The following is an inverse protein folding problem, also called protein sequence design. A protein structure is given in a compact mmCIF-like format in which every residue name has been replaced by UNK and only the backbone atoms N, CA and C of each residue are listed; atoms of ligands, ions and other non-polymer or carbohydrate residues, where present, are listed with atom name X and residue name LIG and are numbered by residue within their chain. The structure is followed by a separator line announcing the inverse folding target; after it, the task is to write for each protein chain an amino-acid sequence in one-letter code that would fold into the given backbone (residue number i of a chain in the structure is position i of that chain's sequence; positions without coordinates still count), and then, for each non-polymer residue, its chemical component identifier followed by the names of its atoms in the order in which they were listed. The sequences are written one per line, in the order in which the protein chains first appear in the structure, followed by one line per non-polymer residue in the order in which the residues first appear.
data_IF_527812297527
#
_entry.id   IF_527812297527
#
_cell.length_a   1.000
_cell.length_b   1.000
_cell.length_c   1.000
_cell.angle_alpha   90.00
_cell.angle_beta   90.00
_cell.angle_gamma   90.00
#
_symmetry.space_group_name_H-M   'P 1'
#
loop_
_entity.id
_entity.type
_entity.pdbx_description
1 polymer ?
#
# COMPACT_ATOMS: atom_id res chain seq x y z
N UNK A 1 58.37 69.75 25.87
CA UNK A 1 57.28 69.41 25.33
C UNK A 1 57.20 67.94 24.80
N UNK A 2 57.15 67.03 25.55
CA UNK A 2 57.11 65.70 25.79
C UNK A 2 55.57 64.85 24.79
N UNK A 3 55.76 64.51 23.51
CA UNK A 3 54.65 63.91 22.79
C UNK A 3 54.68 62.37 23.33
N UNK A 4 53.48 62.22 23.59
CA UNK A 4 53.39 60.61 24.75
C UNK A 4 52.15 60.13 23.31
N UNK A 5 53.22 58.97 22.69
CA UNK A 5 52.69 58.20 21.15
C UNK A 5 51.81 57.09 22.43
N UNK A 6 50.23 56.82 21.93
CA UNK A 6 49.69 55.69 22.59
C UNK A 6 49.48 54.59 21.27
N UNK A 7 50.39 53.47 21.40
CA UNK A 7 49.90 52.24 20.80
C UNK A 7 48.40 51.80 20.99
N UNK A 8 47.84 51.85 20.05
CA UNK A 8 46.57 51.23 20.11
C UNK A 8 46.63 49.26 19.41
N UNK A 9 46.74 48.35 20.19
CA UNK A 9 46.57 47.00 19.76
C UNK A 9 45.62 46.71 19.47
N UNK A 10 45.57 46.53 18.09
CA UNK A 10 44.16 46.12 17.52
C UNK A 10 44.02 44.61 17.57
N UNK A 11 43.52 43.94 18.91
CA UNK A 11 43.46 42.17 18.83
C UNK A 11 42.05 42.15 17.75
N UNK A 12 42.22 41.31 16.68
CA UNK A 12 41.35 40.70 15.58
C UNK A 12 40.94 39.37 16.43
N UNK A 13 39.79 39.43 16.76
CA UNK A 13 39.21 37.39 17.07
C UNK A 13 39.47 37.04 15.65
N UNK A 14 40.04 35.84 15.85
CA UNK A 14 39.89 34.45 14.69
C UNK A 14 39.12 33.97 15.23
N UNK A 15 37.99 33.98 14.18
CA UNK A 15 36.65 33.38 14.17
C UNK A 15 37.33 32.15 13.51
N UNK A 16 37.17 31.00 14.07
CA UNK A 16 37.24 29.52 14.13
C UNK A 16 35.88 29.55 13.40
N UNK A 17 35.79 29.53 12.21
CA UNK A 17 34.84 28.72 11.07
C UNK A 17 34.73 27.30 11.16
N UNK A 18 34.31 26.65 12.00
CA UNK A 18 34.03 25.42 12.09
C UNK A 18 33.00 24.80 10.74
N UNK A 19 33.44 24.56 9.68
CA UNK A 19 32.75 24.09 8.75
C UNK A 19 32.31 22.56 9.13
N UNK A 20 30.75 22.73 9.63
CA UNK A 20 30.23 21.63 9.69
C UNK A 20 29.82 21.03 8.19
N UNK A 21 30.44 19.85 7.77
CA UNK A 21 30.30 19.13 6.62
C UNK A 21 28.82 18.59 6.70
N UNK A 22 27.60 19.03 6.08
CA UNK A 22 26.34 18.05 5.95
C UNK A 22 26.55 16.85 6.04
N UNK A 23 26.20 16.09 7.09
CA UNK A 23 26.44 14.42 7.50
C UNK A 23 25.32 14.21 6.23
N UNK A 24 25.56 13.13 5.35
CA UNK A 24 24.15 13.25 4.28
C UNK A 24 23.47 12.32 4.63
N UNK A 25 22.22 13.18 4.30
CA UNK A 25 20.86 12.50 4.89
C UNK A 25 20.17 11.31 4.52
N UNK A 26 21.39 10.29 4.32
CA UNK A 26 21.44 9.05 3.08
C UNK A 26 20.70 7.88 4.31
N UNK A 27 20.89 8.39 5.64
CA UNK A 27 20.65 6.96 6.68
C UNK A 27 19.87 6.96 7.53
N UNK A 28 19.14 7.98 7.43
CA UNK A 28 17.42 7.30 8.27
C UNK A 28 16.63 5.94 7.90
N UNK A 29 17.00 5.43 6.88
CA UNK A 29 15.96 4.39 6.63
C UNK A 29 17.22 3.37 7.30
N UNK A 30 16.06 1.89 8.19
CA UNK A 30 16.78 0.90 8.45
C UNK A 30 17.56 0.18 7.22
N UNK A 31 19.00 -0.41 7.65
CA UNK A 31 19.46 -1.33 6.10
C UNK A 31 18.49 -2.53 6.10
N UNK A 32 18.52 -3.07 4.85
CA UNK A 32 17.24 -4.41 4.88
C UNK A 32 17.76 -5.40 5.02
N UNK A 33 16.87 -6.61 5.19
CA UNK A 33 17.76 -7.89 4.71
C UNK A 33 18.54 -8.23 3.11
N UNK A 34 17.72 -7.73 2.77
CA UNK A 34 18.35 -7.30 1.12
C UNK A 34 19.35 -6.41 0.96
N UNK A 35 19.55 -5.46 1.41
CA UNK A 35 20.49 -4.96 1.46
C UNK A 35 21.86 -5.46 1.94
N UNK A 36 21.75 -5.93 3.17
CA UNK A 36 22.53 -6.33 4.07
C UNK A 36 23.55 -7.60 3.39
N UNK A 37 22.66 -8.33 2.56
CA UNK A 37 22.53 -9.79 2.32
C UNK A 37 23.16 -9.43 0.29
N UNK A 38 22.89 -8.30 -0.02
CA UNK A 38 24.44 -7.47 -1.36
C UNK A 38 25.42 -7.22 -1.03
N UNK A 39 25.70 -7.12 0.52
CA UNK A 39 26.52 -6.80 1.13
C UNK A 39 27.53 -7.70 1.03
N UNK A 40 27.15 -8.67 1.68
CA UNK A 40 27.35 -10.37 1.81
C UNK A 40 27.99 -10.53 0.27
N UNK A 41 27.45 -10.53 -0.70
CA UNK A 41 27.67 -11.07 -2.29
C UNK A 41 28.82 -10.43 -2.42
N UNK A 42 29.08 -9.15 -2.18
CA UNK A 42 30.10 -7.77 -2.70
C UNK A 42 31.48 -8.42 -1.89
N UNK A 43 31.38 -9.01 -0.43
CA UNK A 43 32.23 -9.48 0.08
C UNK A 43 33.23 -10.52 -0.22
N UNK A 44 31.55 -11.66 -0.72
CA UNK A 44 32.35 -12.97 -1.34
C UNK A 44 32.26 -12.54 -2.88
N UNK A 45 32.60 -11.69 -3.45
CA UNK A 45 32.76 -11.47 -4.68
C UNK A 45 32.36 -12.47 -5.65
N UNK A 46 30.90 -12.59 -5.46
CA UNK A 46 29.76 -13.11 -6.29
C UNK A 46 29.19 -12.13 -7.00
N UNK A 47 29.30 -11.08 -6.98
CA UNK A 47 28.35 -10.17 -7.82
C UNK A 47 29.35 -10.13 -9.48
N UNK A 48 30.63 -10.66 -9.43
CA UNK A 48 31.18 -10.80 -10.84
C UNK A 48 30.95 -12.09 -11.64
N UNK A 49 30.20 -13.05 -10.52
CA UNK A 49 29.72 -14.46 -11.16
C UNK A 49 28.78 -14.12 -12.64
N UNK A 50 28.10 -14.84 -13.08
CA UNK A 50 27.28 -14.84 -14.03
C UNK A 50 26.03 -14.45 -13.32
N UNK A 51 25.95 -15.50 -12.44
CA UNK A 51 24.36 -15.62 -11.29
C UNK A 51 24.59 -14.23 -10.62
N UNK A 52 25.43 -14.13 -9.96
CA UNK A 52 25.09 -12.89 -9.68
C UNK A 52 24.98 -11.68 -10.17
N UNK A 53 25.47 -11.43 -11.40
CA UNK A 53 25.16 -10.34 -12.09
C UNK A 53 23.61 -10.34 -12.34
N UNK A 54 22.92 -11.72 -13.13
CA UNK A 54 21.52 -12.05 -12.95
C UNK A 54 21.09 -11.43 -11.92
N UNK A 55 21.76 -11.80 -10.98
CA UNK A 55 20.29 -11.58 -9.13
C UNK A 55 20.44 -10.04 -9.05
N UNK A 56 21.70 -9.62 -9.50
CA UNK A 56 21.86 -7.85 -9.00
C UNK A 56 20.92 -6.99 -10.32
N UNK A 57 20.77 -7.44 -11.48
CA UNK A 57 20.52 -6.88 -12.89
C UNK A 57 18.52 -6.95 -12.49
N UNK A 58 18.45 -8.51 -12.40
CA UNK A 58 16.91 -8.44 -12.32
C UNK A 58 16.14 -8.14 -11.24
N UNK A 59 16.97 -8.01 -9.52
CA UNK A 59 16.43 -7.17 -8.68
C UNK A 59 16.17 -5.93 -9.03
N UNK A 60 17.02 -5.02 -9.86
CA UNK A 60 17.12 -3.62 -10.51
C UNK A 60 15.67 -3.80 -11.20
N UNK A 61 15.68 -4.31 -12.47
CA UNK A 61 14.60 -4.59 -13.65
C UNK A 61 13.02 -4.74 -12.69
N UNK A 62 12.83 -5.66 -12.04
CA UNK A 62 11.54 -5.78 -11.24
C UNK A 62 10.97 -3.95 -11.10
N UNK A 63 11.60 -3.57 -10.23
CA UNK A 63 11.38 -2.42 -10.22
C UNK A 63 10.17 -1.48 -11.10
N UNK A 64 10.66 -1.81 -12.38
CA UNK A 64 9.93 -0.71 -13.07
C UNK A 64 9.02 -1.90 -14.06
N UNK A 65 8.61 -3.17 -13.48
CA UNK A 65 7.49 -3.54 -14.09
C UNK A 65 6.37 -3.27 -13.98
N UNK A 66 5.42 -3.56 -14.20
CA UNK A 66 4.17 -2.63 -15.07
C UNK A 66 3.01 -3.43 -14.83
N UNK A 67 2.89 -4.87 -14.28
CA UNK A 67 2.49 -5.91 -14.51
C UNK A 67 1.15 -5.28 -12.63
N UNK A 68 0.29 -5.25 -12.45
CA UNK A 68 -0.62 -5.20 -12.20
C UNK A 68 -1.74 -5.96 -11.24
N UNK A 69 -2.19 -5.59 -10.04
CA UNK A 69 -3.28 -6.38 -9.14
C UNK A 69 -3.96 -5.07 -8.35
N UNK A 70 -5.23 -6.01 -8.11
CA UNK A 70 -6.15 -5.12 -6.83
C UNK A 70 -6.32 -5.93 -6.28
N UNK A 71 -6.39 -6.00 -4.72
CA UNK A 71 -6.76 -6.52 -3.45
C UNK A 71 -8.41 -6.47 -3.20
N UNK A 72 -9.06 -8.04 -3.14
CA UNK A 72 -7.94 -8.74 -2.41
C UNK A 72 -7.40 -9.73 -3.55
N UNK A 73 -6.49 -10.09 -3.71
CA UNK A 73 -5.57 -10.78 -4.16
C UNK A 73 -4.71 -12.06 -3.86
N UNK A 74 -4.26 -13.22 -4.22
CA UNK A 74 -3.59 -14.55 -4.00
C UNK A 74 -2.54 -14.92 -5.16
N UNK A 75 -1.34 -14.70 -5.33
CA UNK A 75 -0.75 -15.49 -6.01
C UNK A 75 0.38 -16.50 -5.20
N UNK A 76 0.65 -17.18 -6.26
CA UNK A 76 2.02 -18.38 -6.09
C UNK A 76 3.01 -17.90 -6.84
N UNK A 77 4.21 -17.10 -6.05
CA UNK A 77 5.27 -16.72 -6.92
C UNK A 77 6.43 -18.35 -7.11
N UNK A 78 6.94 -18.07 -8.31
CA UNK A 78 7.95 -18.74 -8.63
C UNK A 78 9.15 -18.15 -8.33
N UNK A 79 10.41 -18.32 -8.00
CA UNK A 79 11.31 -17.68 -7.92
C UNK A 79 12.86 -18.70 -7.99
N UNK A 80 13.63 -18.88 -9.04
CA UNK A 80 14.66 -19.42 -9.15
C UNK A 80 16.02 -18.27 -9.54
N UNK A 81 17.16 -19.48 -10.19
CA UNK A 81 18.49 -18.76 -10.94
C UNK A 81 17.72 -17.81 -11.88
N UNK A 82 17.46 -17.91 -12.65
CA UNK A 82 17.24 -17.49 -13.81
C UNK A 82 15.71 -16.28 -13.83
N UNK A 83 14.95 -16.72 -12.49
CA UNK A 83 14.12 -15.51 -11.84
C UNK A 83 14.00 -15.43 -10.77
N UNK A 84 15.16 -14.57 -10.21
CA UNK A 84 15.57 -14.63 -8.60
C UNK A 84 14.72 -13.21 -8.20
N UNK A 85 13.94 -12.42 -9.34
CA UNK A 85 13.19 -11.70 -8.47
C UNK A 85 12.11 -11.00 -9.31
N UNK A 86 10.57 -10.90 -9.17
CA UNK A 86 9.96 -10.74 -9.43
C UNK A 86 8.59 -9.55 -8.95
N UNK A 87 7.98 -8.78 -9.26
CA UNK A 87 7.21 -7.60 -8.77
C UNK A 87 5.88 -7.56 -9.44
N UNK A 88 4.80 -6.79 -8.25
CA UNK A 88 3.81 -6.58 -8.78
C UNK A 88 3.49 -4.84 -8.10
N UNK A 89 2.53 -4.26 -9.03
CA UNK A 89 2.10 -3.28 -9.13
C UNK A 89 0.97 -3.38 -8.30
N UNK A 90 0.24 -2.71 -7.19
CA UNK A 90 -0.54 -2.61 -6.31
C UNK A 90 -1.58 -1.37 -6.31
N UNK A 91 -2.80 -1.82 -6.53
CA UNK A 91 -3.66 -0.47 -6.59
C UNK A 91 -4.64 -0.53 -5.61
N UNK A 92 -4.56 0.35 -4.31
CA UNK A 92 -5.33 -0.19 -3.24
C UNK A 92 -5.98 1.41 -3.11
N UNK A 93 -7.54 1.38 -2.61
CA UNK A 93 -8.36 3.09 -2.89
C UNK A 93 -7.44 3.42 -1.83
N UNK A 94 -7.67 4.67 -1.79
CA UNK A 94 -7.23 5.98 -0.34
C UNK A 94 -8.11 5.48 0.86
N UNK A 95 -7.48 5.29 1.85
CA UNK A 95 -8.26 5.08 3.62
C UNK A 95 -8.22 3.46 3.64
N UNK A 96 -7.79 2.92 2.52
CA UNK A 96 -7.51 1.13 3.02
C UNK A 96 -6.25 1.09 3.44
N UNK A 97 -5.94 0.13 4.56
CA UNK A 97 -4.76 -0.14 5.22
C UNK A 97 -4.58 -1.75 4.13
N UNK A 98 -3.44 -1.63 3.28
CA UNK A 98 -2.95 -3.32 2.98
C UNK A 98 -2.37 -3.97 3.86
N UNK A 99 -1.94 -5.43 3.51
CA UNK A 99 -1.59 -6.51 4.79
C UNK A 99 -1.19 -6.78 3.44
N UNK A 100 -0.02 -7.53 3.07
CA UNK A 100 0.52 -8.02 2.95
C UNK A 100 1.27 -9.49 3.50
N UNK A 101 0.64 -10.80 3.18
CA UNK A 101 1.23 -11.74 4.08
C UNK A 101 1.93 -13.07 3.27
N UNK A 102 3.55 -13.30 2.94
CA UNK A 102 4.03 -14.52 2.17
C UNK A 102 3.69 -15.67 3.27
N UNK A 103 3.26 -16.89 2.89
CA UNK A 103 3.43 -18.01 2.96
C UNK A 103 4.37 -19.02 2.27
N UNK A 104 5.46 -19.81 2.88
CA UNK A 104 6.03 -20.88 2.47
C UNK A 104 5.96 -22.02 2.76
N UNK A 105 6.22 -23.09 2.46
CA UNK A 105 6.45 -24.16 3.05
C UNK A 105 7.49 -24.03 4.15
N UNK A 106 7.08 -25.37 5.38
CA UNK A 106 7.58 -24.78 6.47
C UNK A 106 8.93 -25.26 6.86
N UNK A 107 9.40 -25.88 5.62
CA UNK A 107 10.81 -26.71 5.57
C UNK A 107 11.46 -25.75 4.48
N UNK A 108 10.98 -24.72 3.86
CA UNK A 108 11.78 -23.92 3.09
C UNK A 108 12.25 -23.06 3.75
N UNK A 109 14.28 -23.28 3.67
CA UNK A 109 15.05 -22.66 4.48
C UNK A 109 15.48 -21.16 3.55
N UNK A 110 15.02 -21.35 2.08
CA UNK A 110 15.22 -20.18 1.09
C UNK A 110 15.35 -18.49 1.37
N UNK A 111 16.20 -17.61 1.04
CA UNK A 111 16.25 -16.58 1.73
C UNK A 111 14.80 -15.74 0.69
N UNK A 112 14.04 -15.28 1.72
CA UNK A 112 12.64 -14.40 0.94
C UNK A 112 13.19 -12.85 1.67
N UNK A 113 13.23 -11.59 0.22
CA UNK A 113 13.49 -10.65 0.76
C UNK A 113 12.33 -10.33 -0.07
N UNK A 114 11.59 -9.21 1.33
CA UNK A 114 10.15 -8.67 0.24
C UNK A 114 10.19 -6.94 0.67
N UNK A 115 9.77 -6.26 0.28
CA UNK A 115 10.14 -4.95 -0.10
C UNK A 115 8.73 -4.47 -0.92
N UNK A 116 8.17 -3.33 -0.39
CA UNK A 116 7.38 -2.48 -0.49
C UNK A 116 7.66 -1.40 -1.08
N UNK A 117 7.59 -0.63 -1.97
CA UNK A 117 7.76 0.62 -2.68
C UNK A 117 6.44 1.47 -3.05
N UNK A 118 6.38 2.63 -3.30
CA UNK A 118 5.47 3.64 -3.32
C UNK A 118 6.16 4.83 -4.61
N UNK A 119 5.50 4.32 -6.00
CA UNK A 119 5.95 4.81 -6.88
C UNK A 119 5.73 6.47 -6.94
N UNK A 120 6.49 7.15 -7.08
CA UNK A 120 6.21 8.54 -6.88
C UNK A 120 5.63 9.44 -8.40
N UNK A 121 5.31 10.57 -8.41
CA UNK A 121 4.79 11.30 -9.65
C UNK A 121 5.66 11.14 -10.50
N UNK A 122 6.92 10.99 -10.31
CA UNK A 122 8.33 11.05 -11.49
C UNK A 122 8.54 9.70 -11.95
N UNK A 123 7.64 8.66 -11.24
CA UNK A 123 7.26 7.16 -11.71
C UNK A 123 8.84 6.09 -11.50
N UNK A 124 9.33 7.17 -10.30
CA UNK A 124 10.71 6.67 -9.67
C UNK A 124 10.00 5.50 -8.32
N UNK A 125 10.71 4.84 -8.35
CA UNK A 125 10.19 3.47 -7.27
C UNK A 125 10.99 4.03 -5.75
N UNK A 126 10.53 4.30 -5.11
CA UNK A 126 10.85 4.59 -3.62
C UNK A 126 10.16 3.86 -2.49
N UNK A 127 11.67 3.38 -1.65
CA UNK A 127 11.16 2.08 -0.90
C UNK A 127 10.17 2.68 0.61
N UNK A 128 8.97 1.88 0.86
CA UNK A 128 8.90 2.37 2.07
C UNK A 128 8.50 1.81 3.30
N UNK A 129 8.95 0.13 3.24
CA UNK A 129 8.66 -1.06 3.70
C UNK A 129 9.72 -2.13 3.39
N UNK A 130 9.37 -2.88 4.35
CA UNK A 130 10.62 -4.39 3.88
C UNK A 130 9.59 -5.73 5.00
N UNK A 131 9.65 -6.97 4.94
CA UNK A 131 9.73 -7.81 5.48
C UNK A 131 11.21 -7.58 6.50
N UNK A 132 11.02 -7.89 7.89
CA UNK A 132 12.10 -8.59 8.58
C UNK A 132 11.82 -9.90 9.11
N UNK A 133 12.62 -10.40 9.88
CA UNK A 133 12.20 -11.88 10.45
C UNK A 133 11.22 -11.97 11.83
N UNK A 134 11.23 -10.64 12.24
CA UNK A 134 10.28 -10.64 12.90
C UNK A 134 8.76 -10.48 13.05
N UNK A 135 8.21 -10.32 11.39
CA UNK A 135 7.56 -9.83 10.97
C UNK A 135 7.07 -10.86 10.06
N UNK A 136 5.14 -11.52 10.20
CA UNK A 136 5.02 -12.25 9.32
C UNK A 136 4.03 -11.70 8.27
N UNK A 137 3.93 -10.93 8.36
CA UNK A 137 3.16 -9.74 7.19
C UNK A 137 4.18 -8.21 7.10
N UNK A 138 3.53 -7.54 6.08
CA UNK A 138 3.56 -6.15 5.71
C UNK A 138 2.79 -5.51 5.83
N UNK A 139 2.29 -4.40 5.91
CA UNK A 139 1.01 -3.45 6.74
C UNK A 139 1.52 -2.12 5.83
N UNK A 140 0.76 -1.73 5.27
CA UNK A 140 0.65 -0.08 5.00
C UNK A 140 -0.61 0.53 4.77
N UNK A 141 -1.06 1.64 5.33
CA UNK A 141 -1.96 2.67 5.10
C UNK A 141 -1.88 3.37 3.83
N UNK A 142 -2.94 3.57 2.76
CA UNK A 142 -3.11 4.13 1.81
C UNK A 142 -3.51 5.55 2.13
N UNK A 143 -2.69 6.59 2.45
CA UNK A 143 -3.18 7.70 2.64
C UNK A 143 -3.49 8.53 1.89
N UNK A 144 -3.16 8.47 0.11
CA UNK A 144 -2.91 9.76 -0.81
C UNK A 144 -3.28 9.52 -2.15
N UNK A 145 -4.15 7.69 -2.10
CA UNK A 145 -4.42 6.95 -2.91
C UNK A 145 -2.73 6.37 -4.49
N UNK A 146 -1.60 5.89 -3.45
CA UNK A 146 -0.66 5.66 -3.95
C UNK A 146 -0.95 4.46 -4.79
N UNK A 147 0.24 4.17 -5.58
CA UNK A 147 0.63 3.13 -6.68
C UNK A 147 1.36 2.94 -5.96
N UNK A 148 1.79 1.30 -5.29
CA UNK A 148 2.61 0.66 -4.54
C UNK A 148 3.15 -0.17 -6.00
N UNK A 149 4.14 -0.70 -5.25
CA UNK A 149 5.03 -1.93 -5.68
C UNK A 149 5.47 -2.78 -5.00
N UNK A 150 5.07 -3.92 -4.84
CA UNK A 150 5.82 -5.21 -4.25
C UNK A 150 6.90 -5.67 -4.74
N UNK A 151 8.27 -5.89 -4.41
CA UNK A 151 9.33 -7.02 -5.03
C UNK A 151 9.39 -8.25 -4.41
N UNK A 152 9.14 -9.34 -4.60
CA UNK A 152 9.80 -10.16 -4.13
C UNK A 152 11.44 -10.67 -4.75
N UNK A 153 12.27 -11.04 -3.65
CA UNK A 153 13.14 -11.78 -3.86
C UNK A 153 14.35 -12.87 -3.37
N UNK A 154 14.77 -13.86 -4.38
CA UNK A 154 15.36 -14.76 -3.27
C UNK A 154 16.41 -14.62 -3.16
N UNK A 155 17.44 -15.51 -2.67
CA UNK A 155 18.91 -15.80 -2.25
C UNK A 155 19.33 -15.65 -3.77
N UNK A 156 20.31 -16.03 -3.82
CA UNK A 156 21.06 -16.00 -4.82
C UNK A 156 21.70 -17.65 -4.72
N UNK A 157 21.46 -18.51 -6.31
CA UNK A 157 21.56 -20.20 -6.28
C UNK A 157 20.46 -20.76 -5.50
N UNK A 158 19.09 -20.13 -5.13
CA UNK A 158 18.06 -20.57 -4.71
C UNK A 158 17.02 -20.46 -5.36
N UNK A 159 15.99 -21.73 -5.07
CA UNK A 159 14.65 -21.58 -5.77
C UNK A 159 13.65 -21.72 -4.76
N UNK A 160 12.81 -20.73 -4.82
CA UNK A 160 11.91 -20.57 -3.77
C UNK A 160 9.71 -20.58 -4.59
N UNK A 161 9.49 -21.10 -3.73
CA UNK A 161 8.10 -20.90 -3.99
C UNK A 161 6.98 -20.35 -2.98
N UNK A 162 6.66 -19.10 -3.07
CA UNK A 162 5.79 -18.51 -2.18
C UNK A 162 4.81 -17.93 -2.57
N UNK A 163 3.72 -18.21 -1.65
CA UNK A 163 2.40 -17.42 -1.94
C UNK A 163 2.18 -16.57 -1.25
N UNK A 164 1.75 -15.46 -1.57
CA UNK A 164 1.21 -13.83 -1.23
C UNK A 164 -0.13 -13.57 -0.93
N UNK A 165 -0.56 -12.91 0.03
CA UNK A 165 -2.10 -12.86 -0.03
C UNK A 165 -1.77 -10.98 0.23
N UNK A 166 -3.01 -10.67 -0.43
CA UNK A 166 -3.14 -9.28 -0.61
C UNK A 166 -4.35 -9.01 0.12
N UNK A 167 -4.64 -8.41 1.18
CA UNK A 167 -5.84 -8.05 1.71
C UNK A 167 -5.86 -6.65 2.31
N UNK A 168 -7.13 -5.93 2.41
CA UNK A 168 -7.53 -4.64 2.66
C UNK A 168 -8.15 -4.61 3.78
N UNK A 169 -7.91 -3.60 4.91
CA UNK A 169 -8.82 -3.46 5.96
C UNK A 169 -9.04 -1.97 5.89
N UNK A 170 -10.00 -1.61 6.67
CA UNK A 170 -9.98 0.28 7.22
C UNK A 170 -9.04 0.16 7.54
N UNK A 171 -8.46 1.26 6.99
CA UNK A 171 -7.90 2.67 7.52
C UNK A 171 -7.91 3.41 9.09
N UNK A 172 -9.30 3.57 9.18
CA UNK A 172 -10.37 3.87 10.50
C UNK A 172 -11.21 3.30 11.05
N UNK A 173 -11.03 3.23 12.81
CA UNK A 173 -12.38 2.58 12.91
C UNK A 173 -13.90 2.96 12.78
N UNK A 174 -15.05 2.18 12.65
CA UNK A 174 -15.91 2.74 12.58
C UNK A 174 -16.56 4.19 13.56
N UNK A 175 -17.32 4.85 13.10
CA UNK A 175 -17.15 6.10 14.28
C UNK A 175 -18.53 5.97 14.80
N UNK A 176 -19.10 4.96 15.02
CA UNK A 176 -20.56 4.81 15.99
C UNK A 176 -20.42 3.80 16.41
N UNK A 177 -20.24 3.55 18.09
CA UNK A 177 -20.13 2.75 18.92
C UNK A 177 -20.81 0.79 18.38
N UNK A 178 -20.41 0.06 18.58
CA UNK A 178 -21.17 -1.34 18.18
C UNK A 178 -22.23 -1.20 16.53
N UNK A 179 -21.68 -0.51 15.80
CA UNK A 179 -22.36 -0.28 14.49
C UNK A 179 -21.49 -0.51 13.58
N UNK A 180 -21.80 -0.61 12.34
CA UNK A 180 -21.31 -1.46 10.73
C UNK A 180 -21.45 -0.57 9.70
N UNK A 181 -21.13 -1.20 9.01
CA UNK A 181 -21.80 -0.44 7.44
C UNK A 181 -22.61 -0.45 7.01
N UNK A 182 -23.42 -1.47 7.91
CA UNK A 182 -25.52 -1.47 7.73
C UNK A 182 -26.15 -0.95 8.14
N UNK A 183 -25.43 0.41 9.43
CA UNK A 183 -26.47 1.10 9.48
C UNK A 183 -25.79 2.45 8.41
N UNK A 184 -24.93 2.32 7.77
CA UNK A 184 -24.62 3.33 6.28
C UNK A 184 -25.81 3.56 5.74
N UNK A 185 -26.85 4.81 5.94
CA UNK A 185 -28.29 5.84 4.91
C UNK A 185 -28.17 6.19 3.77
N UNK A 186 -26.54 6.78 3.82
CA UNK A 186 -26.45 7.89 2.61
C UNK A 186 -25.51 8.19 2.64
N UNK A 187 -24.71 7.87 1.65
CA UNK A 187 -23.18 7.95 0.69
C UNK A 187 -23.32 9.06 0.25
N UNK A 188 -21.37 9.06 0.15
CA UNK A 188 -20.55 10.38 -0.38
C UNK A 188 -21.50 10.81 -1.68
N UNK A 189 -21.12 11.84 -1.55
CA UNK A 189 -22.13 12.22 -3.48
C UNK A 189 -23.59 12.30 -3.79
N UNK A 190 -24.38 11.71 -2.89
CA UNK A 190 -25.47 11.68 -2.83
C UNK A 190 -26.11 13.26 -2.84
N UNK A 191 -27.33 13.89 -3.62
CA UNK A 191 -28.03 14.94 -3.91
C UNK A 191 -28.36 14.97 -2.58
N UNK A 192 -28.21 16.62 -2.18
CA UNK A 192 -28.54 17.50 -0.99
C UNK A 192 -29.17 18.88 -1.86
N UNK A 193 -30.34 19.74 -1.41
CA UNK A 193 -30.82 20.59 -1.14
C UNK A 193 -31.11 20.49 -2.74
N UNK A 194 -32.02 19.70 -3.35
CA UNK A 194 -32.85 19.24 -4.72
C UNK A 194 -31.25 19.22 -5.94
N UNK A 195 -30.35 18.66 -5.44
CA UNK A 195 -28.73 19.23 -6.76
C UNK A 195 -28.11 20.38 -6.84
N UNK A 196 -28.41 20.71 -5.51
CA UNK A 196 -27.29 22.12 -5.31
C UNK A 196 -25.78 22.06 -4.49
N UNK A 197 -26.39 20.89 -4.39
CA UNK A 197 -24.97 20.42 -2.96
C UNK A 197 -25.24 18.99 -3.46
N UNK A 198 -23.47 18.17 -3.28
CA UNK A 198 -23.26 16.92 -3.37
C UNK A 198 -22.60 16.79 -1.46
N UNK A 199 -23.28 15.02 -1.34
CA UNK A 199 -22.89 15.18 0.22
C UNK A 199 -21.57 14.76 0.56
N UNK A 200 -20.50 15.79 1.02
CA UNK A 200 -19.57 15.49 1.36
C UNK A 200 -19.43 14.73 2.57
N UNK A 201 -19.98 13.83 2.56
CA UNK A 201 -20.17 12.76 3.52
C UNK A 201 -20.38 11.18 3.53
N UNK A 202 -20.92 10.46 4.78
CA UNK A 202 -21.84 9.44 4.76
C UNK A 202 -22.68 9.84 5.93
N UNK A 203 -23.87 9.51 6.22
CA UNK A 203 -24.34 9.80 7.30
C UNK A 203 -24.84 7.93 7.88
N UNK A 204 -24.86 7.92 9.30
CA UNK A 204 -24.93 6.70 9.67
C UNK A 204 -25.80 6.78 10.87
N UNK A 205 -27.21 6.02 10.83
CA UNK A 205 -27.96 5.72 11.80
C UNK A 205 -28.04 4.90 13.07
N UNK A 206 -28.11 5.70 13.88
CA UNK A 206 -27.82 5.10 15.13
C UNK A 206 -29.34 5.87 16.33
N UNK A 207 -29.41 5.32 17.00
CA UNK A 207 -30.66 5.94 18.07
C UNK A 207 -29.96 7.18 18.36
N UNK A 208 -30.64 8.16 19.58
CA UNK A 208 -29.95 9.61 19.83
C UNK A 208 -29.34 9.01 21.26
N UNK A 209 -28.30 9.78 21.34
CA UNK A 209 -27.18 8.84 22.39
C UNK A 209 -26.56 8.16 22.57
N UNK A 210 -26.53 7.47 21.51
CA UNK A 210 -25.51 6.45 21.29
C UNK A 210 -23.90 7.30 20.85
N UNK A 211 -22.95 6.34 21.43
CA UNK A 211 -21.46 7.24 21.58
C UNK A 211 -21.23 7.46 20.09
N UNK A 212 -20.54 8.39 19.72
CA UNK A 212 -19.89 8.86 18.39
C UNK A 212 -18.44 8.79 19.42
N UNK A 213 -17.80 7.79 18.18
CA UNK A 213 -16.14 7.47 19.03
C UNK A 213 -15.04 7.84 17.77
N UNK A 214 -13.57 8.19 18.62
CA UNK A 214 -12.77 8.79 17.66
C UNK A 214 -12.95 7.56 16.93
N UNK A 215 -12.58 7.82 15.45
CA UNK A 215 -12.32 7.10 14.61
C UNK A 215 -10.35 6.55 14.51
N UNK A 216 -10.01 7.55 14.95
CA UNK A 216 -8.68 7.34 15.47
C UNK A 216 -7.81 8.37 16.02
N UNK A 217 -6.34 7.69 16.86
CA UNK A 217 -6.03 8.57 17.96
C UNK A 217 -5.87 9.94 17.52
N UNK A 218 -5.57 11.29 18.18
CA UNK A 218 -5.20 12.32 17.67
C UNK A 218 -5.53 13.11 18.60
N UNK A 219 -5.93 14.73 17.87
CA UNK A 219 -6.14 15.85 18.61
C UNK A 219 -7.55 16.21 18.22
N UNK A 220 -7.98 16.83 19.57
CA UNK A 220 -9.48 17.29 19.25
C UNK A 220 -9.13 18.48 18.29
N UNK A 221 -9.58 19.35 17.24
CA UNK A 221 -9.20 20.33 16.96
C UNK A 221 -10.01 21.62 17.02
N UNK A 222 -11.36 21.01 16.77
CA UNK A 222 -13.01 22.23 16.68
C UNK A 222 -13.78 21.53 17.65
N UNK A 223 -14.27 22.10 18.60
CA UNK A 223 -16.09 22.20 19.03
C UNK A 223 -17.07 23.00 19.37
N UNK A 224 -17.72 22.97 18.32
CA UNK A 224 -18.73 24.17 18.26
C UNK A 224 -19.74 23.96 17.58
N UNK A 225 -20.62 24.84 17.08
CA UNK A 225 -22.09 24.49 17.04
C UNK A 225 -21.88 25.57 14.85
N UNK A 226 -22.98 25.08 14.01
CA UNK A 226 -22.74 25.67 12.98
C UNK A 226 -24.08 25.31 12.56
N UNK A 227 -24.65 25.80 11.42
CA UNK A 227 -26.06 26.04 10.58
C UNK A 227 -26.47 24.26 10.20
N UNK A 228 -25.25 23.75 9.17
CA UNK A 228 -25.47 22.68 8.51
C UNK A 228 -25.41 21.32 9.51
N UNK A 229 -24.14 21.72 10.44
CA UNK A 229 -23.66 19.93 10.91
C UNK A 229 -24.41 20.57 12.39
N UNK A 230 -24.82 20.93 12.73
CA UNK A 230 -25.44 21.36 14.38
C UNK A 230 -24.25 21.56 15.47
N UNK A 231 -24.55 20.84 16.09
CA UNK A 231 -22.80 20.22 17.19
C UNK A 231 -21.96 19.69 16.56
N UNK A 232 -20.48 19.92 16.33
CA UNK A 232 -19.79 19.09 15.77
C UNK A 232 -18.22 19.23 16.20
N UNK A 233 -18.15 17.99 15.66
CA UNK A 233 -16.52 18.15 16.48
C UNK A 233 -15.62 17.38 15.25
N UNK A 234 -14.15 18.67 15.66
CA UNK A 234 -13.37 18.12 14.27
C UNK A 234 -11.99 17.46 15.20
N UNK A 235 -11.49 15.95 14.47
CA UNK A 235 -10.46 15.35 15.05
C UNK A 235 -9.15 15.23 14.29
N UNK A 236 -8.14 15.84 14.48
CA UNK A 236 -6.22 15.43 13.59
C UNK A 236 -6.09 14.32 13.86
N UNK A 237 -5.90 13.10 12.98
CA UNK A 237 -5.28 12.09 13.45
C UNK A 237 -3.58 12.32 13.88
N UNK A 238 -2.90 12.19 14.86
CA UNK A 238 -1.83 12.62 14.53
C UNK A 238 -0.43 12.56 13.39
N UNK A 239 -0.74 11.11 12.71
CA UNK A 239 0.46 10.71 11.32
C UNK A 239 -0.38 10.95 10.40
N UNK A 240 -1.46 12.02 9.78
CA UNK A 240 -2.46 11.58 8.92
C UNK A 240 -3.03 13.28 8.59
N UNK A 241 -3.14 13.52 6.67
CA UNK A 241 -3.15 14.45 6.45
C UNK A 241 -4.76 15.10 6.52
N UNK A 242 -5.34 14.09 7.34
CA UNK A 242 -6.91 13.92 7.11
C UNK A 242 -7.20 15.11 8.61
N UNK A 243 -8.56 15.33 8.54
CA UNK A 243 -9.61 15.79 9.60
C UNK A 243 -10.94 15.26 9.52
N UNK A 244 -11.25 14.69 10.65
CA UNK A 244 -12.08 13.77 10.44
C UNK A 244 -13.52 15.08 11.37
N UNK A 245 -14.60 14.71 10.87
CA UNK A 245 -15.70 15.07 11.01
C UNK A 245 -17.02 14.76 11.39
N UNK A 246 -17.18 14.90 12.82
CA UNK A 246 -18.18 14.44 13.48
C UNK A 246 -19.63 15.22 13.39
N UNK A 247 -20.84 15.03 12.92
CA UNK A 247 -22.09 16.63 13.00
C UNK A 247 -23.41 15.54 13.31
N UNK A 248 -24.05 16.37 13.71
CA UNK A 248 -25.41 16.27 14.20
C UNK A 248 -25.48 15.73 15.72
N UNK A 249 -24.69 15.97 16.18
CA UNK A 249 -24.22 15.39 17.45
C UNK A 249 -25.60 16.04 18.84
N UNK A 250 -25.73 15.20 19.81
CA UNK A 250 -26.76 15.91 20.83
C UNK A 250 -26.24 16.54 21.64
N UNK A 251 -24.72 16.24 22.17
CA UNK A 251 -23.92 16.61 23.06
C UNK A 251 -22.38 15.95 22.49
N UNK A 252 -21.50 17.17 23.33
CA UNK A 252 -19.98 17.16 22.68
C UNK A 252 -19.64 16.64 24.17
N UNK A 253 -18.18 15.56 24.32
CA UNK A 253 -17.96 15.15 25.40
C UNK A 253 -16.89 15.66 25.21
N UNK A 254 -15.90 16.27 24.49
CA UNK A 254 -14.65 16.40 24.32
C UNK A 254 -14.51 18.01 24.82
N UNK A 255 -13.32 18.44 24.83
CA UNK A 255 -13.26 19.68 24.71
C UNK A 255 -11.69 20.30 23.26
N UNK A 256 -11.50 21.47 22.99
CA UNK A 256 -10.65 21.73 22.11
C UNK A 256 -9.06 21.62 22.63
N UNK A 257 -8.37 20.72 22.06
CA UNK A 257 -6.93 20.68 22.63
C UNK A 257 -6.85 19.26 23.02
N UNK A 258 -8.00 18.41 23.16
CA UNK A 258 -7.93 17.28 24.16
C UNK A 258 -7.24 16.17 23.14
N UNK A 259 -5.80 15.36 23.84
CA UNK A 259 -5.85 14.18 22.95
C UNK A 259 -6.68 13.20 23.13
N UNK A 260 -6.81 12.50 21.83
CA UNK A 260 -8.29 11.17 22.21
C UNK A 260 -7.18 9.84 21.77
N UNK A 261 -7.73 8.70 22.63
CA UNK A 261 -6.88 7.39 21.27
C UNK A 261 -8.07 7.04 20.87
N UNK A 262 -8.33 6.17 19.97
CA UNK A 262 -9.12 5.47 19.08
C UNK A 262 -9.84 5.02 19.62
N UNK A 263 -11.52 5.00 19.61
CA UNK A 263 -12.49 4.45 20.21
C UNK A 263 -13.39 5.57 21.72
N UNK A 264 -12.63 6.42 22.10
CA UNK A 264 -12.58 7.21 22.92
C UNK A 264 -13.90 8.38 22.31
N UNK A 265 -14.97 7.77 23.38
CA UNK A 265 -15.78 8.83 23.51
C UNK A 265 -16.00 10.16 22.78
N UNK A 266 -16.33 11.34 21.96
CA UNK A 266 -16.14 12.28 21.40
C UNK A 266 -17.34 12.91 21.46
N UNK A 267 -18.41 12.09 21.65
CA UNK A 267 -20.31 13.23 21.76
C UNK A 267 -21.28 12.24 21.34
N UNK A 268 -22.36 12.33 21.84
CA UNK A 268 -23.50 11.03 20.95
C UNK A 268 -24.06 11.74 20.50
N UNK A 269 -24.72 10.71 19.34
CA UNK A 269 -25.32 10.85 18.28
C UNK A 269 -27.08 11.63 17.94
N UNK A 270 -27.17 12.30 17.51
CA UNK A 270 -28.22 13.55 17.73
C UNK A 270 -29.16 13.59 16.22
N UNK A 271 -29.62 14.46 16.14
CA UNK A 271 -30.24 15.10 15.13
C UNK A 271 -30.25 16.83 14.73
N UNK A 272 -29.04 17.56 15.21
CA UNK A 272 -28.89 18.88 15.71
C UNK A 272 -28.68 20.13 14.03
N UNK A 273 -28.59 20.60 13.70
CA UNK A 273 -28.42 21.50 12.74
C UNK A 273 -29.00 21.29 11.52
N UNK A 274 -29.48 21.15 9.96
CA UNK A 274 -29.96 20.73 9.21
C UNK A 274 -30.56 19.50 9.19
N UNK A 275 -30.39 18.71 10.04
CA UNK A 275 -30.72 17.20 10.40
C UNK A 275 -32.12 17.29 11.31
N UNK A 276 -32.37 18.55 11.73
CA UNK A 276 -33.61 18.57 13.13
C UNK A 276 -34.61 17.72 12.95
N UNK A 277 -35.21 17.64 11.43
CA UNK A 277 -36.25 17.16 10.78
C UNK A 277 -36.30 15.47 10.25
N UNK A 278 -35.16 15.07 10.25
CA UNK A 278 -34.64 13.77 10.43
C UNK A 278 -34.78 12.66 11.51
N UNK A 279 -34.24 11.74 11.16
CA UNK A 279 -34.32 10.56 12.06
C UNK A 279 -32.87 10.81 12.98
N UNK A 280 -32.31 10.82 14.18
CA UNK A 280 -31.07 10.55 14.61
C UNK A 280 -29.61 9.79 13.87
N UNK A 281 -29.20 10.68 13.70
CA UNK A 281 -27.90 9.95 12.42
C UNK A 281 -26.72 11.20 13.14
N UNK A 282 -25.50 9.90 12.75
CA UNK A 282 -23.80 11.13 12.25
C UNK A 282 -23.87 11.20 11.06
N UNK A 283 -23.69 12.19 10.77
CA UNK A 283 -23.11 12.62 9.56
C UNK A 283 -21.51 12.34 10.01
N UNK A 284 -20.16 11.80 9.25
CA UNK A 284 -19.08 12.05 9.10
C UNK A 284 -18.52 11.74 7.78
N UNK A 285 -17.67 12.53 7.99
CA UNK A 285 -17.08 13.45 6.68
C UNK A 285 -15.48 13.35 7.06
N UNK A 286 -14.79 13.05 6.03
CA UNK A 286 -13.42 13.58 6.22
C UNK A 286 -12.85 14.52 4.90
N UNK A 287 -12.25 15.44 5.74
CA UNK A 287 -11.37 16.23 4.68
C UNK A 287 -9.58 16.61 4.69
N UNK A 288 -9.12 16.70 3.61
CA UNK A 288 -7.70 16.81 3.35
C UNK A 288 -7.34 18.67 3.39
N UNK A 289 -6.27 19.10 3.87
CA UNK A 289 -5.59 20.52 3.37
C UNK A 289 -5.87 20.51 1.90
N UNK A 290 -6.31 21.48 1.65
CA UNK A 290 -6.10 22.27 0.59
C UNK A 290 -6.83 21.04 -0.89
N UNK A 291 -7.19 20.11 -0.52
CA UNK A 291 -7.72 19.07 -1.66
C UNK A 291 -9.61 18.96 -1.14
N UNK A 292 -9.81 19.67 0.04
CA UNK A 292 -11.61 19.34 0.41
C UNK A 292 -12.29 18.06 1.03
N UNK A 293 -13.25 17.61 0.88
CA UNK A 293 -13.88 16.45 1.27
C UNK A 293 -13.42 15.55 0.29
N UNK A 294 -12.51 14.41 1.10
CA UNK A 294 -12.91 12.80 0.23
C UNK A 294 -14.13 11.52 1.10
N UNK A 295 -14.31 10.86 -0.06
CA UNK A 295 -15.40 9.56 0.34
C UNK A 295 -15.05 8.97 1.66
N UNK A 296 -15.21 9.22 2.66
CA UNK A 296 -15.65 8.34 3.65
C UNK A 296 -15.33 6.83 3.22
N UNK A 297 -16.20 6.24 2.97
CA UNK A 297 -16.50 5.00 3.06
C UNK A 297 -15.34 4.06 2.50
N UNK A 298 -13.97 4.14 1.80
CA UNK A 298 -13.30 3.42 1.91
C UNK A 298 -12.33 3.35 3.15
N UNK A 299 -12.40 4.68 4.36
CA UNK A 299 -11.53 4.43 4.94
C UNK A 299 -12.44 3.50 6.33
N UNK A 300 -13.49 2.78 6.19
CA UNK A 300 -14.28 2.36 7.32
C UNK A 300 -14.75 1.39 6.97
N UNK A 301 -15.02 1.30 5.85
CA UNK A 301 -15.73 -0.57 5.11
C UNK A 301 -15.29 -1.52 5.85
N UNK A 302 -15.42 -2.27 6.60
CA UNK A 302 -15.06 -3.34 7.67
C UNK A 302 -15.66 -4.66 6.91
N UNK A 303 -16.56 -4.84 5.96
CA UNK A 303 -16.89 -5.59 5.16
C UNK A 303 -15.92 -6.36 4.78
N UNK A 304 -16.09 -7.98 4.59
CA UNK A 304 -14.34 -8.84 4.75
C UNK A 304 -14.27 -9.47 3.39
N UNK A 305 -13.26 -9.03 2.39
CA UNK A 305 -13.58 -8.85 0.99
C UNK A 305 -13.05 -10.66 1.29
N UNK A 306 -13.47 -11.75 0.29
CA UNK A 306 -12.88 -12.71 0.16
C UNK A 306 -11.86 -13.12 -0.74
N UNK A 307 -10.44 -13.48 0.06
CA UNK A 307 -9.61 -13.72 -1.25
C UNK A 307 -9.68 -15.03 -1.92
N UNK A 308 -9.51 -14.87 -3.00
CA UNK A 308 -9.48 -15.87 -4.55
C UNK A 308 -8.71 -17.10 -3.92
N UNK A 309 -8.85 -18.56 -3.56
CA UNK A 309 -8.11 -19.33 -3.43
C UNK A 309 -7.12 -20.06 -4.56
N UNK A 310 -5.51 -20.36 -4.06
CA UNK A 310 -5.18 -21.10 -4.98
C UNK A 310 -5.27 -22.59 -5.32
N UNK A 311 -5.18 -22.97 -6.70
CA UNK A 311 -5.01 -24.52 -6.40
C UNK A 311 -4.29 -25.13 -5.55
N UNK A 312 -5.11 -25.97 -5.01
CA UNK A 312 -4.35 -26.93 -3.86
C UNK A 312 -2.57 -27.48 -4.46
N UNK A 313 -2.85 -28.64 -5.84
CA UNK A 313 -1.53 -28.76 -6.36
C UNK A 313 -1.17 -27.51 -7.77
N UNK A 314 -0.22 -27.41 -7.47
CA UNK A 314 0.61 -26.76 -8.82
C UNK A 314 1.16 -27.54 -9.66
N UNK A 315 0.81 -27.41 -10.74
CA UNK A 315 1.29 -28.25 -11.85
C UNK A 315 2.24 -28.11 -13.05
N UNK A 316 1.85 -26.95 -13.12
CA UNK A 316 2.91 -26.29 -14.29
C UNK A 316 3.88 -25.12 -13.74
N UNK A 317 3.98 -24.59 -12.27
CA UNK A 317 4.39 -23.78 -11.97
C UNK A 317 5.89 -24.03 -11.97
N UNK A 318 6.73 -22.83 -12.83
CA UNK A 318 8.69 -23.06 -12.82
C UNK A 318 8.68 -24.06 -14.02
N UNK A 319 7.81 -24.55 -14.69
CA UNK A 319 8.40 -25.35 -15.65
C UNK A 319 7.72 -23.93 -17.34
N UNK A 320 8.67 -25.03 -18.27
CA UNK A 320 8.19 -24.40 -19.65
C UNK A 320 7.43 -24.95 -20.18
N UNK A 321 5.85 -24.86 -21.10
CA UNK A 321 5.07 -25.04 -21.35
C UNK A 321 4.26 -24.73 -22.81
N UNK A 322 3.62 -25.22 -23.58
CA UNK A 322 3.17 -24.86 -24.87
C UNK A 322 1.36 -24.27 -24.27
N UNK A 323 0.83 -23.26 -24.67
CA UNK A 323 -0.35 -22.81 -25.03
C UNK A 323 -1.24 -23.69 -26.03
N UNK A 324 -2.39 -24.73 -25.68
CA UNK A 324 -2.86 -25.80 -26.85
C UNK A 324 -4.04 -24.61 -28.06
N UNK A 325 -4.12 -23.28 -27.04
CA UNK A 325 -4.86 -22.70 -28.22
C UNK A 325 -4.55 -21.14 -27.56
N UNK A 326 -5.30 -20.31 -28.42
CA UNK A 326 -4.64 -19.03 -28.71
C UNK A 326 -5.24 -17.91 -27.69
N UNK A 327 -4.58 -17.52 -26.99
CA UNK A 327 -5.17 -16.78 -25.87
C UNK A 327 -4.77 -15.40 -25.30
N UNK A 328 -5.68 -14.58 -24.96
CA UNK A 328 -5.06 -12.83 -24.59
C UNK A 328 -4.23 -12.96 -23.68
N UNK A 329 -3.16 -12.24 -23.43
CA UNK A 329 -1.75 -11.45 -22.76
C UNK A 329 -2.47 -10.42 -21.76
N UNK A 330 -2.66 -10.42 -20.68
CA UNK A 330 -3.09 -9.02 -19.73
C UNK A 330 -2.20 -8.51 -18.62
N UNK A 331 -1.79 -6.99 -18.63
CA UNK A 331 -1.14 -6.37 -17.83
C UNK A 331 -1.95 -6.89 -16.39
N UNK A 332 -3.34 -7.17 -16.17
CA UNK A 332 -3.49 -7.88 -14.64
C UNK A 332 -4.03 -8.70 -14.74
N UNK A 333 -3.92 -9.70 -13.72
CA UNK A 333 -5.07 -10.79 -12.85
C UNK A 333 -6.62 -10.40 -12.80
N UNK A 334 -6.76 -9.42 -13.15
CA UNK A 334 -8.05 -9.51 -13.66
C UNK A 334 -8.81 -9.52 -15.00
N UNK A 335 -7.87 -9.68 -15.54
CA UNK A 335 -8.35 -10.35 -17.16
C UNK A 335 -9.18 -9.52 -18.02
N UNK A 336 -9.47 -8.10 -17.23
CA UNK A 336 -10.48 -7.38 -17.81
C UNK A 336 -9.90 -6.86 -19.34
N UNK A 337 -10.59 -6.57 -20.45
CA UNK A 337 -10.38 -6.01 -21.82
C UNK A 337 -9.63 -5.18 -22.48
N UNK A 338 -10.08 -4.19 -20.91
CA UNK A 338 -9.00 -3.21 -21.04
C UNK A 338 -7.84 -3.25 -20.89
N UNK A 339 -7.26 -4.01 -20.28
CA UNK A 339 -6.19 -4.30 -19.88
C UNK A 339 -5.63 -5.26 -20.47
N UNK A 340 -5.92 -5.83 -21.55
CA UNK A 340 -5.47 -6.91 -22.87
C UNK A 340 -4.14 -6.14 -23.17
N UNK A 341 -2.59 -6.58 -23.04
CA UNK A 341 -1.39 -6.15 -23.95
C UNK A 341 -1.31 -6.88 -24.90
N UNK A 342 -1.63 -8.22 -25.80
CA UNK A 342 -1.42 -8.82 -26.82
C UNK A 342 -1.85 -10.05 -26.52
N UNK A 343 -1.84 -10.86 -27.46
CA UNK A 343 -2.23 -12.32 -27.50
C UNK A 343 -0.89 -13.47 -28.03
N UNK A 344 -1.28 -14.50 -27.58
CA UNK A 344 -0.35 -15.41 -27.54
C UNK A 344 -1.00 -16.88 -28.87
N UNK A 345 -0.44 -17.10 -29.65
CA UNK A 345 -0.90 -18.01 -30.74
C UNK A 345 -1.06 -19.67 -30.51
N UNK A 346 -1.27 -20.36 -30.73
CA UNK A 346 -1.33 -22.19 -30.38
C UNK A 346 0.05 -22.08 -30.61
N UNK A 347 0.52 -22.89 -29.06
CA UNK A 347 1.99 -23.67 -29.48
C UNK A 347 2.83 -22.60 -29.02
N UNK A 348 2.74 -21.24 -28.68
CA UNK A 348 3.18 -19.99 -28.29
C UNK A 348 4.14 -20.84 -26.50
N UNK A 349 5.17 -20.68 -26.74
CA UNK A 349 6.32 -21.71 -25.35
C UNK A 349 5.92 -20.35 -24.62
N UNK A 350 5.46 -20.64 -23.14
CA UNK A 350 5.70 -19.78 -22.12
C UNK A 350 6.38 -20.67 -20.84
N UNK A 351 7.21 -19.78 -19.93
CA UNK A 351 7.66 -19.92 -18.76
C UNK A 351 6.32 -19.60 -17.68
N UNK A 352 6.10 -20.35 -17.05
CA UNK A 352 4.73 -20.53 -15.65
C UNK A 352 5.48 -20.03 -14.34
N UNK A 353 5.55 -18.41 -13.80
CA UNK A 353 6.42 -17.84 -13.29
C UNK A 353 5.29 -17.56 -12.38
N UNK A 354 4.04 -17.79 -11.89
CA UNK A 354 2.86 -17.65 -11.23
C UNK A 354 1.50 -17.84 -11.28
N UNK A 355 0.87 -18.18 -10.26
CA UNK A 355 -0.23 -19.14 -10.19
C UNK A 355 -1.29 -18.42 -9.63
N UNK A 356 -2.76 -18.15 -10.00
CA UNK A 356 -3.69 -17.78 -9.12
C UNK A 356 -4.64 -18.38 -9.75
N UNK A 357 -5.72 -18.29 -8.68
CA UNK A 357 -6.90 -18.94 -8.49
C UNK A 357 -7.28 -19.37 -10.13
N UNK A 358 -7.73 -18.50 -11.12
CA UNK A 358 -8.15 -18.68 -12.48
C UNK A 358 -6.99 -18.49 -13.38
N UNK A 359 -5.72 -18.28 -13.13
CA UNK A 359 -4.94 -17.96 -14.23
C UNK A 359 -3.01 -17.92 -13.87
N UNK A 360 -2.28 -17.94 -14.86
CA UNK A 360 -1.19 -17.80 -14.64
C UNK A 360 -0.31 -16.43 -14.87
N UNK A 361 1.12 -16.31 -13.91
CA UNK A 361 1.70 -15.08 -15.03
C UNK A 361 2.38 -15.79 -15.45
N UNK A 362 2.92 -15.27 -16.82
CA UNK A 362 4.30 -16.11 -17.55
C UNK A 362 5.09 -14.92 -17.76
N UNK A 363 6.19 -16.18 -18.46
CA UNK A 363 7.11 -15.20 -18.72
C UNK A 363 7.41 -15.29 -20.36
N UNK A 364 7.63 -14.63 -21.64
CA UNK A 364 8.13 -15.30 -22.80
C UNK A 364 9.41 -15.38 -22.99
N UNK A 365 10.51 -15.70 -23.89
CA UNK A 365 11.27 -16.06 -24.38
C UNK A 365 12.26 -14.53 -24.59
N UNK A 366 11.41 -13.62 -24.92
CA UNK A 366 12.44 -12.37 -25.15
C UNK A 366 12.16 -11.57 -23.66
N UNK A 367 11.39 -12.41 -22.71
CA UNK A 367 11.36 -11.84 -21.58
C UNK A 367 10.17 -11.29 -21.16
N UNK A 368 9.22 -10.86 -21.83
CA UNK A 368 8.37 -10.10 -21.79
C UNK A 368 7.49 -11.30 -21.00
N UNK A 369 6.28 -10.75 -19.67
CA UNK A 369 5.43 -10.77 -19.00
C UNK A 369 4.53 -10.62 -19.24
N UNK A 370 3.70 -11.18 -18.82
CA UNK A 370 1.53 -11.11 -18.51
C UNK A 370 1.15 -11.99 -17.99
N UNK A 371 -0.48 -11.60 -18.02
CA UNK A 371 -1.24 -13.13 -16.94
C UNK A 371 -2.02 -13.40 -18.42
N UNK A 372 -1.95 -14.37 -17.88
CA UNK A 372 -3.30 -15.71 -19.07
C UNK A 372 -4.24 -16.13 -17.84
N UNK A 373 -5.68 -16.44 -18.88
CA UNK A 373 -6.35 -16.90 -17.67
C UNK A 373 -6.21 -18.40 -17.90
N UNK A 374 -6.83 -19.42 -16.84
CA UNK A 374 -6.28 -20.87 -17.29
C UNK A 374 -6.75 -21.80 -18.49
N UNK A 375 -5.51 -21.70 -18.98
CA UNK A 375 -6.30 -22.32 -20.36
C UNK A 375 -5.20 -23.86 -20.75
N UNK A 376 -5.91 -24.86 -21.53
CA UNK A 376 -5.24 -25.87 -22.21
C UNK A 376 -3.78 -25.85 -22.28
N UNK A 377 -2.84 -26.33 -21.15
CA UNK A 377 -0.82 -26.30 -21.00
C UNK A 377 -0.39 -27.97 -21.66
N UNK A 378 0.57 -27.72 -22.15
CA UNK A 378 1.15 -29.06 -23.09
C UNK A 378 2.73 -29.05 -22.22
N UNK A 379 3.52 -30.09 -21.40
CA UNK A 379 4.58 -30.01 -20.66
C UNK A 379 5.23 -30.02 -22.50
N UNK A 380 6.97 -29.72 -21.92
CA UNK A 380 7.82 -29.67 -23.46
C UNK A 380 8.79 -30.39 -23.08
N UNK A 381 9.67 -31.91 -24.08
CA UNK A 381 9.70 -32.81 -23.29
C UNK A 381 11.07 -32.21 -23.37
N UNK A 382 11.66 -31.35 -23.87
CA UNK A 382 12.84 -31.14 -23.58
C UNK A 382 12.64 -29.47 -22.53
N UNK A 383 13.90 -29.42 -21.80
CA UNK A 383 14.54 -27.97 -21.24
C UNK A 383 15.02 -27.34 -21.81
N UNK A 384 14.42 -26.74 -22.97
CA UNK A 384 14.30 -25.72 -23.96
C UNK A 384 14.95 -24.52 -22.53
N UNK A 385 16.19 -23.86 -22.47
CA UNK A 385 16.92 -22.87 -21.92
C UNK A 385 15.72 -21.68 -22.33
N UNK A 386 15.59 -20.90 -21.34
CA UNK A 386 14.62 -19.65 -21.41
C UNK A 386 15.89 -18.93 -21.14
N UNK A 387 16.13 -17.62 -21.83
CA UNK A 387 17.04 -17.10 -21.31
C UNK A 387 16.94 -16.16 -20.19
N UNK A 388 18.46 -16.23 -19.22
CA UNK A 388 18.10 -15.61 -17.98
C UNK A 388 18.20 -13.59 -17.83
N UNK A 389 17.01 -13.61 -17.52
CA UNK A 389 16.61 -12.14 -17.81
C UNK A 389 17.47 -10.82 -17.51
#
# INVERSE_FOLDING_TARGET
MKLLIRLFTIVVPLAIIVSCKPVPVSHWFPVTPQEHYEKELYKAKLEKTQAGQTWFRVGKLVLNDSLFSLAPYQERFYLSDSVPAQAIRLKIPEGRKLVITPLRANDDTSKLFLELYKIKSNGKPQRIDFLNDNHQSLTYTNQTGDTLLLRLQTGLNQQLTVSVSLTTLPGLAFPVARHNMSDVISFWGAERDRGIRSHEGIDIKAKRGTPVVASESGYVTQVGTNNLGGKIVFLSPSDSPYSLYYAHLDSQLVSVGARVVQGDTLGLVGNTGNAVTTSPHLHFGIYTRGSGAVNPLPFIDDRKEKIPGLPETSKWLGDSVRVRKKVNLFASAQFLASEQIGSLTQNTMVRIIGEMSKGYRIMLQDGTKGYIPTVPLESVSRKTDFPSL
#
